data_IF_359673034751
#
_entry.id   IF_359673034751
#
_cell.length_a   1.000
_cell.length_b   1.000
_cell.length_c   1.000
_cell.angle_alpha   90.00
_cell.angle_beta   90.00
_cell.angle_gamma   90.00
#
_symmetry.space_group_name_H-M   'P 1'
#
loop_
_entity.id
_entity.type
_entity.pdbx_description
1 polymer ?
#
# COMPACT_ATOMS: atom_id res chain seq x y z
N UNK A 1 23.03 -39.33 25.18
CA UNK A 1 21.79 -38.10 25.48
C UNK A 1 21.29 -38.06 24.83
N UNK A 2 20.07 -37.62 25.51
CA UNK A 2 18.71 -37.56 25.06
C UNK A 2 18.37 -36.61 23.90
N UNK A 3 17.71 -37.05 22.64
CA UNK A 3 16.49 -35.93 22.06
C UNK A 3 15.54 -35.34 22.59
N UNK A 4 15.46 -33.95 22.71
CA UNK A 4 14.11 -33.30 23.02
C UNK A 4 14.01 -32.34 21.45
N UNK A 5 13.39 -32.36 20.81
CA UNK A 5 13.02 -31.41 19.78
C UNK A 5 11.18 -30.66 20.84
N UNK A 6 11.62 -29.56 20.24
CA UNK A 6 10.37 -28.12 20.79
C UNK A 6 10.09 -27.22 20.16
N UNK A 7 9.64 -27.42 18.74
CA UNK A 7 8.64 -26.50 18.09
C UNK A 7 7.73 -25.99 19.03
N UNK A 8 7.61 -24.33 19.01
CA UNK A 8 6.66 -23.13 20.12
C UNK A 8 6.73 -22.28 19.02
N UNK A 9 5.11 -22.15 18.91
CA UNK A 9 3.93 -20.79 18.23
C UNK A 9 4.14 -19.89 18.29
N UNK A 10 4.32 -18.80 16.68
CA UNK A 10 4.12 -17.26 16.91
C UNK A 10 2.78 -17.44 17.50
N UNK A 11 2.21 -16.79 18.64
CA UNK A 11 1.12 -15.81 18.34
C UNK A 11 1.03 -14.90 18.65
N UNK A 12 0.04 -14.38 17.46
CA UNK A 12 0.03 -13.01 16.89
C UNK A 12 -1.78 -13.27 18.00
N UNK A 13 -1.65 -11.64 18.83
CA UNK A 13 -2.96 -11.92 19.44
C UNK A 13 -3.58 -10.55 18.99
N UNK A 14 -4.08 -10.14 18.16
CA UNK A 14 -5.21 -9.46 17.81
C UNK A 14 -5.72 -9.26 18.36
N UNK A 15 -5.69 -7.73 19.29
CA UNK A 15 -6.51 -7.05 20.08
C UNK A 15 -7.56 -6.24 18.96
N UNK A 16 -8.15 -6.91 18.98
CA UNK A 16 -9.85 -6.21 18.00
C UNK A 16 -10.43 -4.81 19.13
N UNK A 17 -9.90 -3.57 19.06
CA UNK A 17 -10.79 -2.70 19.08
C UNK A 17 -12.20 -2.40 18.87
N UNK A 18 -12.92 -2.39 19.71
CA UNK A 18 -14.59 -2.25 19.74
C UNK A 18 -14.30 -0.67 20.15
N UNK A 19 -14.88 0.18 19.22
CA UNK A 19 -15.10 1.49 19.59
C UNK A 19 -16.94 1.34 19.35
N UNK A 20 -17.35 1.83 20.74
CA UNK A 20 -18.88 3.12 20.62
C UNK A 20 -19.89 3.04 19.60
N UNK A 21 -20.37 2.54 20.36
CA UNK A 21 -22.34 2.98 19.94
C UNK A 21 -22.60 4.40 19.48
N UNK A 22 -23.66 4.58 18.32
CA UNK A 22 -25.36 5.15 18.51
C UNK A 22 -25.08 5.74 17.37
N UNK A 23 -25.70 4.93 16.44
CA UNK A 23 -27.08 5.58 16.18
C UNK A 23 -28.48 4.46 15.44
N UNK A 24 -29.19 4.32 16.67
CA UNK A 24 -30.60 3.27 16.32
C UNK A 24 -31.34 4.34 16.03
N UNK A 25 -31.99 4.42 14.49
CA UNK A 25 -33.42 3.96 14.02
C UNK A 25 -33.42 3.54 12.41
N UNK A 26 -34.16 2.80 12.29
CA UNK A 26 -34.06 2.06 10.66
C UNK A 26 -33.27 1.80 10.02
N UNK A 27 -32.19 0.35 10.26
CA UNK A 27 -31.64 -0.58 9.44
C UNK A 27 -31.50 -1.56 10.23
N UNK A 28 -32.45 -2.52 10.32
CA UNK A 28 -31.94 -3.87 10.56
C UNK A 28 -31.58 -4.69 10.09
N UNK A 29 -31.25 -4.49 8.81
CA UNK A 29 -30.44 -5.57 7.67
C UNK A 29 -29.34 -5.44 7.16
N UNK A 30 -28.67 -3.67 7.55
CA UNK A 30 -27.48 -3.37 6.80
C UNK A 30 -26.11 -3.72 7.89
N UNK A 31 -25.59 -4.64 6.95
CA UNK A 31 -24.62 -5.03 7.81
C UNK A 31 -22.77 -4.25 6.70
N UNK A 32 -22.80 -3.10 7.57
CA UNK A 32 -20.98 -2.74 7.10
C UNK A 32 -20.18 -3.29 7.33
N UNK A 33 -19.67 -3.77 7.08
CA UNK A 33 -17.73 -4.61 7.82
C UNK A 33 -16.81 -5.17 6.29
N UNK A 34 -15.61 -4.85 6.79
CA UNK A 34 -14.68 -5.35 5.67
C UNK A 34 -14.74 -6.87 5.24
N UNK A 35 -15.03 -7.23 3.80
CA UNK A 35 -14.94 -7.88 3.16
C UNK A 35 -13.25 -8.76 3.45
N UNK A 36 -12.78 -7.95 3.29
CA UNK A 36 -10.81 -8.75 3.20
C UNK A 36 -10.61 -8.21 2.27
N UNK A 37 -10.86 -9.09 0.75
CA UNK A 37 -10.53 -9.05 -0.40
C UNK A 37 -12.02 -8.32 -1.71
N UNK A 38 -11.73 -7.57 -2.94
CA UNK A 38 -12.55 -7.09 -3.42
C UNK A 38 -12.15 -7.26 -4.69
N UNK A 39 -13.42 -7.67 -5.75
CA UNK A 39 -12.90 -8.10 -6.93
C UNK A 39 -12.95 -6.34 -7.58
N UNK A 40 -12.13 -6.28 -8.76
CA UNK A 40 -11.75 -4.77 -9.19
C UNK A 40 -13.08 -4.50 -10.16
N UNK A 41 -13.69 -5.69 -10.87
CA UNK A 41 -15.04 -5.41 -11.29
C UNK A 41 -16.29 -5.02 -10.13
N UNK A 42 -15.89 -5.34 -8.97
CA UNK A 42 -16.97 -4.82 -7.88
C UNK A 42 -16.40 -3.34 -7.28
N UNK A 43 -15.88 -2.48 -7.76
CA UNK A 43 -15.39 -1.22 -7.57
C UNK A 43 -15.55 -0.35 -8.53
N UNK A 44 -15.29 -0.84 -9.92
CA UNK A 44 -15.79 -0.12 -11.35
C UNK A 44 -17.31 -0.07 -11.11
N UNK A 45 -17.35 1.23 -11.79
CA UNK A 45 -18.60 1.43 -11.50
C UNK A 45 -19.32 1.52 -10.07
N UNK A 46 -18.68 1.48 -8.82
CA UNK A 46 -18.85 1.78 -7.57
C UNK A 46 -19.43 3.30 -7.42
N UNK A 47 -20.56 3.58 -6.74
CA UNK A 47 -20.68 5.22 -6.32
C UNK A 47 -19.68 5.95 -5.13
N UNK A 48 -19.25 6.75 -5.35
CA UNK A 48 -18.79 7.80 -5.06
C UNK A 48 -19.46 8.85 -3.63
N UNK A 49 -18.92 8.82 -2.74
CA UNK A 49 -19.82 9.68 -1.93
C UNK A 49 -19.12 10.68 -0.81
N UNK A 50 -19.03 11.88 -0.30
CA UNK A 50 -17.96 12.39 0.81
C UNK A 50 -18.46 11.92 1.84
N UNK A 51 -17.97 11.64 2.96
CA UNK A 51 -18.02 11.26 4.33
C UNK A 51 -18.59 12.69 4.81
N UNK A 52 -19.37 11.76 5.93
CA UNK A 52 -20.77 13.12 6.19
C UNK A 52 -21.42 14.33 5.37
N UNK A 53 -21.31 13.79 3.94
CA UNK A 53 -22.12 14.82 2.83
C UNK A 53 -23.68 14.35 3.43
N UNK A 54 -24.10 14.53 2.04
CA UNK A 54 -25.90 15.00 2.40
C UNK A 54 -26.50 13.86 1.91
N UNK A 55 -25.19 12.19 1.67
CA UNK A 55 -25.83 11.02 1.46
C UNK A 55 -26.17 10.61 0.06
N UNK A 56 -25.73 11.59 -1.25
CA UNK A 56 -25.72 11.06 -2.29
C UNK A 56 -24.79 11.14 -3.40
N UNK A 57 -24.75 10.32 -4.20
CA UNK A 57 -23.63 9.84 -4.83
C UNK A 57 -22.45 11.18 -5.27
N UNK A 58 -21.50 11.57 -5.57
CA UNK A 58 -21.05 12.78 -6.24
C UNK A 58 -20.13 12.43 -7.55
N UNK A 59 -20.17 11.04 -7.69
CA UNK A 59 -19.82 10.21 -8.85
C UNK A 59 -19.49 8.73 -9.38
N UNK A 60 -19.33 8.26 -10.10
CA UNK A 60 -18.95 6.99 -10.49
C UNK A 60 -17.56 6.75 -10.76
N UNK A 61 -16.67 5.54 -10.30
CA UNK A 61 -15.43 4.80 -10.78
C UNK A 61 -15.36 4.20 -11.89
N UNK A 62 -14.67 4.92 -12.71
CA UNK A 62 -14.26 4.65 -13.89
C UNK A 62 -13.03 4.03 -14.08
N UNK A 63 -11.95 4.21 -13.21
CA UNK A 63 -10.69 3.08 -13.13
C UNK A 63 -10.03 3.55 -11.85
N UNK A 64 -9.06 2.06 -11.94
CA UNK A 64 -8.14 2.38 -10.73
C UNK A 64 -6.22 1.90 -11.05
N UNK A 65 -5.94 2.90 -10.87
CA UNK A 65 -4.66 3.36 -10.90
C UNK A 65 -3.74 2.57 -10.44
N UNK A 66 -3.10 1.55 -10.21
CA UNK A 66 -1.61 0.86 -9.95
C UNK A 66 -0.03 1.89 -10.51
N UNK A 67 0.38 1.37 -8.57
CA UNK A 67 1.84 1.70 -9.55
C UNK A 67 2.59 0.48 -9.97
N UNK A 68 4.32 0.66 -10.21
CA UNK A 68 5.04 -0.46 -10.27
C UNK A 68 5.10 -1.65 -9.40
N UNK A 69 4.17 -1.60 -8.63
CA UNK A 69 4.56 -2.91 -7.26
C UNK A 69 2.74 -3.17 -7.30
N UNK A 70 2.07 -3.12 -8.41
CA UNK A 70 0.59 -3.45 -8.58
C UNK A 70 -0.31 -3.07 -7.00
N UNK A 71 0.08 -1.83 -6.54
CA UNK A 71 -0.51 -1.08 -5.43
C UNK A 71 -1.28 -0.35 -6.01
N UNK A 72 -3.00 -0.23 -5.64
CA UNK A 72 -3.49 0.96 -5.45
C UNK A 72 -2.88 2.14 -5.18
N UNK A 73 -3.40 2.93 -6.60
CA UNK A 73 -1.89 4.74 -6.15
C UNK A 73 -3.46 5.48 -5.75
N UNK A 74 -4.31 5.38 -7.01
CA UNK A 74 -5.97 6.29 -6.97
C UNK A 74 -7.01 5.41 -7.58
N UNK A 75 -8.16 6.09 -7.10
CA UNK A 75 -8.66 6.02 -8.19
C UNK A 75 -9.20 7.21 -9.22
N UNK A 76 -9.55 6.84 -10.44
CA UNK A 76 -10.32 7.79 -11.47
C UNK A 76 -11.85 7.89 -11.10
N UNK A 77 -12.25 8.92 -10.65
CA UNK A 77 -14.18 8.96 -10.31
C UNK A 77 -14.44 10.02 -11.59
N UNK A 78 -15.18 9.41 -11.72
CA UNK A 78 -16.32 10.71 -12.98
C UNK A 78 -17.68 11.36 -12.05
N UNK A 79 -17.21 12.74 -11.90
CA UNK A 79 -18.01 13.61 -10.99
C UNK A 79 -19.03 13.76 -11.64
N UNK A 80 -20.74 13.11 -10.97
CA UNK A 80 -22.03 13.75 -11.18
C UNK A 80 -21.88 14.71 -11.84
N UNK A 81 -23.34 14.90 -12.43
CA UNK A 81 -23.60 16.30 -12.92
C UNK A 81 -24.21 17.14 -12.08
N UNK A 82 -24.48 16.63 -10.95
CA UNK A 82 -24.82 17.37 -9.99
C UNK A 82 -24.53 18.70 -8.87
N UNK A 83 -22.60 18.06 -9.02
CA UNK A 83 -21.94 19.07 -8.49
C UNK A 83 -21.52 20.20 -9.41
N UNK A 84 -21.94 20.14 -10.14
CA UNK A 84 -22.15 21.26 -11.59
C UNK A 84 -20.47 21.16 -11.93
N UNK A 85 -19.73 20.09 -11.84
CA UNK A 85 -18.58 19.63 -12.74
C UNK A 85 -18.55 18.95 -13.34
N UNK A 86 -19.46 18.75 -14.35
CA UNK A 86 -19.76 18.59 -15.70
C UNK A 86 -19.28 17.48 -16.45
N UNK A 87 -19.10 16.11 -15.21
CA UNK A 87 -18.92 14.72 -16.26
C UNK A 87 -17.19 14.48 -15.71
N UNK A 88 -17.19 15.74 -14.82
CA UNK A 88 -15.45 15.28 -15.17
C UNK A 88 -14.38 14.26 -14.81
N UNK A 89 -13.64 13.64 -15.09
CA UNK A 89 -12.65 12.33 -14.49
C UNK A 89 -11.68 13.40 -13.56
N UNK A 90 -12.00 12.80 -11.98
CA UNK A 90 -10.83 13.32 -11.10
C UNK A 90 -10.19 12.12 -10.18
N UNK A 91 -8.83 12.59 -10.30
CA UNK A 91 -7.98 11.81 -9.34
C UNK A 91 -8.08 11.63 -7.96
N UNK A 92 -8.11 10.67 -7.15
CA UNK A 92 -9.04 10.43 -6.10
C UNK A 92 -7.43 9.42 -5.37
N UNK A 93 -6.66 10.39 -4.58
CA UNK A 93 -5.28 9.37 -4.20
C UNK A 93 -6.07 8.48 -2.91
N UNK A 94 -5.11 7.38 -2.60
CA UNK A 94 -5.43 6.88 -1.49
C UNK A 94 -5.62 7.35 -0.32
N UNK A 95 -4.75 8.29 0.02
CA UNK A 95 -4.90 9.59 1.28
C UNK A 95 -6.64 9.90 1.36
N UNK A 96 -7.34 9.85 0.10
CA UNK A 96 -8.70 10.63 0.09
C UNK A 96 -9.74 9.82 0.24
N UNK A 97 -9.61 8.24 -0.14
CA UNK A 97 -10.84 7.09 0.00
C UNK A 97 -10.92 6.07 1.09
N UNK A 98 -12.06 5.49 1.71
CA UNK A 98 -12.26 4.55 2.37
C UNK A 98 -13.17 3.48 1.17
N UNK A 99 -12.62 2.26 1.12
CA UNK A 99 -13.84 1.50 0.86
C UNK A 99 -14.74 0.88 1.77
N UNK A 100 -16.27 1.74 1.93
CA UNK A 100 -17.54 0.42 2.53
C UNK A 100 -18.26 -0.53 1.57
N UNK A 101 -18.32 -1.44 2.48
CA UNK A 101 -19.17 -2.69 1.73
C UNK A 101 -20.26 -2.05 2.67
N UNK A 102 -21.72 -1.87 1.82
CA UNK A 102 -22.91 -2.46 2.59
C UNK A 102 -23.75 -3.49 1.89
N UNK A 103 -23.99 -4.24 3.04
CA UNK A 103 -24.75 -5.64 2.57
C UNK A 103 -25.93 -5.30 3.13
N UNK A 104 -27.10 -5.49 1.98
CA UNK A 104 -28.63 -5.72 2.43
C UNK A 104 -28.87 -7.23 2.00
N UNK A 105 -30.13 -7.03 2.34
CA UNK A 105 -30.98 -8.40 2.28
C UNK A 105 -32.00 -7.85 1.34
N UNK A 106 -32.63 -8.33 0.08
CA UNK A 106 -33.36 -7.88 -0.67
C UNK A 106 -34.96 -8.65 -0.36
N UNK A 107 -35.88 -9.13 -0.75
CA UNK A 107 -37.28 -8.94 -0.46
C UNK A 107 -37.06 -10.52 -0.31
N UNK A 108 -36.35 -11.59 -1.33
CA UNK A 108 -36.07 -12.88 -1.50
C UNK A 108 -35.28 -13.49 -0.52
N UNK A 109 -35.08 -12.42 0.42
CA UNK A 109 -33.83 -13.10 1.46
C UNK A 109 -32.13 -12.91 0.86
N UNK A 110 -31.71 -13.01 -0.13
CA UNK A 110 -30.52 -13.08 -0.91
C UNK A 110 -30.14 -11.85 -0.69
N UNK A 111 -28.55 -11.42 -0.43
CA UNK A 111 -27.58 -10.75 0.45
C UNK A 111 -27.14 -9.60 -1.36
N UNK A 112 -27.67 -8.96 -1.39
CA UNK A 112 -27.22 -7.74 -2.52
C UNK A 112 -25.87 -7.17 -1.59
N UNK A 113 -24.69 -6.65 -2.04
CA UNK A 113 -23.72 -7.00 -1.87
C UNK A 113 -23.02 -5.55 -2.30
N UNK A 114 -23.11 -4.10 -1.84
CA UNK A 114 -22.65 -2.96 -3.08
C UNK A 114 -21.49 -2.75 -2.56
N UNK A 115 -20.78 -1.55 -3.25
CA UNK A 115 -19.46 -1.30 -2.37
C UNK A 115 -19.65 0.31 -2.89
N UNK A 116 -19.00 1.07 -1.84
CA UNK A 116 -19.39 2.35 -1.97
C UNK A 116 -17.99 3.22 -1.50
N UNK A 117 -17.74 4.17 -2.59
CA UNK A 117 -16.02 5.00 -2.34
C UNK A 117 -16.27 5.67 -1.13
N UNK A 118 -15.94 5.65 -0.15
CA UNK A 118 -16.08 7.41 0.47
C UNK A 118 -14.85 8.34 0.72
N UNK A 119 -15.31 8.99 -0.09
CA UNK A 119 -14.21 10.33 0.25
C UNK A 119 -14.17 11.07 1.48
N UNK A 120 -12.93 11.30 2.19
CA UNK A 120 -12.93 11.72 3.19
C UNK A 120 -12.52 13.38 2.60
N UNK A 121 -13.10 14.32 2.14
CA UNK A 121 -12.70 15.93 1.44
C UNK A 121 -14.20 16.13 1.57
N UNK A 122 -13.78 17.68 1.73
CA UNK A 122 -15.31 18.71 1.66
C UNK A 122 -15.84 18.54 -0.23
N UNK A 123 -16.96 19.07 -0.27
CA UNK A 123 -17.22 19.21 -1.73
C UNK A 123 -16.15 20.52 -2.46
N UNK A 124 -15.42 21.70 -1.66
CA UNK A 124 -14.87 22.61 -2.35
C UNK A 124 -13.51 22.06 -2.77
N UNK A 125 -12.90 21.19 -1.85
CA UNK A 125 -11.35 20.36 -1.93
C UNK A 125 -11.79 19.34 -3.36
N UNK A 126 -12.97 18.66 -3.42
CA UNK A 126 -13.12 17.74 -4.35
C UNK A 126 -12.81 18.58 -5.53
N UNK A 127 -13.76 19.91 -5.71
CA UNK A 127 -13.54 20.64 -6.87
C UNK A 127 -11.78 21.11 -7.75
N UNK A 128 -11.13 21.15 -6.58
CA UNK A 128 -9.49 20.95 -6.74
C UNK A 128 -8.68 19.92 -6.92
N UNK A 129 -9.35 18.25 -7.18
CA UNK A 129 -9.07 17.05 -7.07
C UNK A 129 -8.01 17.22 -8.66
N UNK A 130 -7.33 17.18 -9.19
CA UNK A 130 -6.76 17.08 -10.26
C UNK A 130 -7.31 16.15 -11.20
N UNK A 131 -8.11 16.53 -12.41
CA UNK A 131 -8.78 16.07 -13.91
C UNK A 131 -7.87 14.88 -14.20
N UNK A 132 -8.19 13.72 -14.48
CA UNK A 132 -7.80 12.72 -15.30
C UNK A 132 -7.86 12.76 -16.61
N UNK A 133 -6.82 13.02 -17.25
CA UNK A 133 -7.07 13.65 -18.98
C UNK A 133 -5.24 13.47 -19.05
N UNK A 134 -4.98 12.97 -20.69
CA UNK A 134 -3.91 12.67 -21.14
C UNK A 134 -2.71 13.53 -20.64
N UNK A 135 -2.83 14.87 -20.66
CA UNK A 135 -1.68 15.56 -20.11
C UNK A 135 -1.15 14.74 -19.09
N UNK A 136 -2.17 14.93 -17.69
CA UNK A 136 -2.27 14.56 -16.40
C UNK A 136 -1.62 12.82 -16.74
N UNK A 137 -2.24 12.24 -17.33
CA UNK A 137 -1.70 10.83 -17.46
C UNK A 137 -0.60 10.85 -17.86
N UNK A 138 0.01 11.45 -18.91
CA UNK A 138 1.57 10.95 -19.17
C UNK A 138 2.89 11.71 -18.46
N UNK A 139 1.82 13.14 -17.41
CA UNK A 139 2.85 13.57 -16.53
C UNK A 139 3.09 12.10 -15.56
N UNK A 140 1.67 11.85 -14.86
CA UNK A 140 1.79 10.78 -13.63
C UNK A 140 2.67 9.16 -14.28
N UNK A 141 2.73 9.18 -15.63
CA UNK A 141 3.47 8.09 -16.06
C UNK A 141 4.85 8.00 -15.98
N UNK A 142 5.57 9.44 -16.61
CA UNK A 142 6.47 9.88 -16.78
C UNK A 142 7.35 10.02 -15.26
N UNK A 143 6.43 10.56 -14.02
CA UNK A 143 7.07 11.17 -12.93
C UNK A 143 7.21 9.54 -11.99
N UNK A 144 5.74 7.86 -12.09
CA UNK A 144 6.71 6.74 -12.03
C UNK A 144 7.54 6.13 -12.24
N UNK A 145 7.91 6.29 -13.60
CA UNK A 145 8.97 5.93 -14.12
C UNK A 145 10.31 6.19 -13.65
N UNK A 146 10.59 7.44 -13.72
CA UNK A 146 11.78 8.16 -12.79
C UNK A 146 11.87 8.12 -11.59
N UNK A 147 10.66 7.91 -10.58
CA UNK A 147 10.48 7.44 -9.27
C UNK A 147 11.28 5.62 -8.72
N UNK A 148 10.48 4.93 -10.14
CA UNK A 148 11.40 3.41 -10.07
C UNK A 148 12.76 3.34 -10.50
N UNK A 149 13.32 4.33 -11.50
CA UNK A 149 14.60 3.92 -11.96
C UNK A 149 15.72 4.55 -10.94
N UNK A 150 14.87 5.67 -9.87
CA UNK A 150 15.72 6.52 -8.79
C UNK A 150 15.58 5.13 -8.03
N UNK A 151 14.65 4.49 -7.35
CA UNK A 151 14.75 3.70 -6.72
C UNK A 151 15.46 2.87 -6.85
N UNK A 152 15.43 1.75 -7.90
CA UNK A 152 16.69 1.08 -8.45
C UNK A 152 18.04 1.18 -8.68
N UNK A 153 18.54 2.31 -8.92
CA UNK A 153 19.78 3.02 -9.02
C UNK A 153 20.54 2.97 -7.51
N UNK A 154 19.49 3.21 -6.57
CA UNK A 154 19.37 3.90 -4.85
C UNK A 154 19.90 2.17 -4.64
N UNK A 155 18.56 1.11 -4.59
CA UNK A 155 18.58 -0.11 -4.48
C UNK A 155 20.17 -0.58 -4.95
N UNK A 156 20.83 -0.63 -5.96
CA UNK A 156 22.06 -1.51 -6.81
C UNK A 156 22.99 -0.49 -5.61
N UNK A 157 23.43 1.14 -5.72
CA UNK A 157 24.34 1.83 -5.00
C UNK A 157 24.81 1.03 -3.63
N UNK A 158 23.28 0.44 -2.97
CA UNK A 158 23.54 0.41 -1.45
C UNK A 158 23.53 -1.13 -1.51
N UNK A 159 23.68 -2.03 -2.28
CA UNK A 159 23.76 -3.56 -2.28
C UNK A 159 25.66 -3.13 -3.08
N UNK A 160 26.07 -2.63 -4.13
CA UNK A 160 27.22 -2.39 -4.24
C UNK A 160 28.15 -2.15 -3.30
N UNK A 161 27.95 -1.14 -2.49
CA UNK A 161 28.36 -0.46 -0.88
C UNK A 161 28.58 -1.83 0.05
N UNK A 162 27.57 -2.25 0.28
CA UNK A 162 27.29 -3.14 1.44
C UNK A 162 28.69 -4.45 0.77
N UNK A 163 28.35 -4.73 0.01
CA UNK A 163 29.20 -5.79 -0.68
C UNK A 163 31.14 -5.36 -1.02
N UNK A 164 31.13 -4.30 -0.57
CA UNK A 164 32.64 -3.44 -0.75
C UNK A 164 33.40 -3.28 0.57
N UNK A 165 32.12 -2.69 1.34
CA UNK A 165 32.55 -2.94 3.03
C UNK A 165 32.94 -3.97 3.39
N UNK A 166 32.41 -5.75 3.06
CA UNK A 166 32.21 -6.98 3.38
C UNK A 166 34.00 -6.94 2.70
N UNK A 167 33.74 -6.88 1.73
CA UNK A 167 35.18 -7.32 0.87
C UNK A 167 36.35 -6.54 1.82
N UNK A 168 36.34 -5.65 1.84
CA UNK A 168 37.48 -4.67 2.48
C UNK A 168 37.64 -5.00 4.22
N UNK A 169 36.57 -5.24 4.66
CA UNK A 169 36.87 -6.41 5.97
C UNK A 169 37.10 -7.65 6.14
N UNK A 170 36.97 -8.63 5.05
CA UNK A 170 37.51 -9.82 4.63
C UNK A 170 38.52 -9.30 4.23
N UNK A 171 39.44 -8.90 3.81
CA UNK A 171 40.74 -8.42 3.93
C UNK A 171 41.49 -8.25 4.19
N UNK A 172 41.15 -6.73 5.14
CA UNK A 172 41.71 -6.53 6.44
C UNK A 172 42.17 -7.79 7.17
N UNK A 173 41.08 -8.47 7.88
CA UNK A 173 41.69 -10.19 8.64
C UNK A 173 42.44 -10.88 7.64
N UNK A 174 42.14 -11.22 6.93
CA UNK A 174 43.38 -11.62 5.98
C UNK A 174 44.67 -11.32 6.43
N UNK A 175 44.67 -10.39 6.05
CA UNK A 175 46.41 -9.65 6.06
C UNK A 175 46.81 -9.42 7.28
N UNK A 176 45.72 -9.16 7.93
CA UNK A 176 46.65 -9.17 9.33
C UNK A 176 46.43 -10.63 9.97
N UNK A 177 45.78 -11.52 9.55
CA UNK A 177 46.29 -13.14 9.97
C UNK A 177 47.71 -13.46 9.07
N UNK A 178 47.74 -12.86 7.86
CA UNK A 178 49.30 -13.23 7.03
C UNK A 178 50.09 -12.64 7.37
N UNK A 179 50.02 -11.67 8.06
CA UNK A 179 51.50 -10.67 8.83
C UNK A 179 51.55 -11.41 9.91
N UNK A 180 50.56 -11.65 10.75
CA UNK A 180 51.06 -12.34 12.19
C UNK A 180 52.01 -13.86 11.83
N UNK A 181 51.21 -14.40 10.64
CA UNK A 181 51.63 -15.78 10.41
C UNK A 181 52.94 -15.87 10.17
N UNK A 182 53.45 -14.68 9.37
CA UNK A 182 54.79 -14.44 8.61
C UNK A 182 55.89 -14.28 9.78
N UNK A 183 55.61 -13.09 11.00
CA UNK A 183 56.27 -12.56 12.14
C UNK A 183 56.49 -13.81 12.81
N UNK A 184 55.44 -14.68 12.96
CA UNK A 184 56.01 -15.95 13.81
C UNK A 184 56.81 -16.76 13.38
N UNK A 185 56.67 -17.25 12.00
CA UNK A 185 57.34 -17.83 11.01
C UNK A 185 58.56 -17.87 11.05
N UNK A 186 59.32 -16.44 11.27
CA UNK A 186 60.67 -15.34 10.87
C UNK A 186 61.03 -15.95 12.51
N UNK A 187 60.25 -16.00 13.35
CA UNK A 187 60.71 -15.48 14.66
C UNK A 187 60.87 -17.13 14.98
N UNK A 188 60.64 -18.09 14.36
CA UNK A 188 60.57 -19.47 14.99
C UNK A 188 61.85 -20.31 13.99
N UNK A 189 62.36 -19.72 12.90
CA UNK A 189 63.05 -19.69 11.67
C UNK A 189 64.84 -19.41 12.96
N UNK A 190 64.22 -17.97 13.39
CA UNK A 190 65.62 -17.56 13.72
C UNK A 190 65.92 -18.33 15.41
N UNK A 191 65.61 -18.89 15.97
CA UNK A 191 65.33 -19.53 16.89
C UNK A 191 65.85 -20.96 16.73
N UNK A 192 66.10 -21.43 15.88
CA UNK A 192 66.28 -22.29 15.41
C UNK A 192 67.72 -23.05 14.36
N UNK A 193 68.49 -21.75 14.19
CA UNK A 193 69.78 -21.76 13.85
C UNK A 193 70.88 -21.61 15.11
#
# INVERSE_FOLDING_TARGET
>A
MRKNTLMTALGVSVLSFSLGAQAQTEQQNAQTGPQGMYAADDILDANAYIVNGSGEPIGEVEDILFDEQMKVSALVVESGQVLGLGGREMVVGTDYFALETYTEKDDDGDRDTEHRVMIDATSDEVAQFPAYNHDWWEQAQSNAQDAWQTTQAGAESAWQSTREGAKNAWQKTQNAASDMSEETQDAASDATE
#
